data_IF_577332019548
#
_entry.id   IF_577332019548
#
_cell.length_a   1.000
_cell.length_b   1.000
_cell.length_c   1.000
_cell.angle_alpha   90.00
_cell.angle_beta   90.00
_cell.angle_gamma   90.00
#
_symmetry.space_group_name_H-M   'P 1'
#
loop_
_entity.id
_entity.type
_entity.pdbx_description
1 polymer ?
#
# COMPACT_ATOMS: atom_id res chain seq x y z
N UNK A 1 17.97 67.66 -19.96
CA UNK A 1 17.00 68.68 -20.78
C UNK A 1 16.75 66.82 -22.01
N UNK A 2 15.57 66.45 -21.61
CA UNK A 2 14.18 66.55 -22.84
C UNK A 2 13.28 65.83 -22.26
N UNK A 3 11.98 66.61 -21.87
CA UNK A 3 10.57 65.94 -21.65
C UNK A 3 9.73 65.56 -22.17
N UNK A 4 10.22 64.10 -22.40
CA UNK A 4 9.00 62.88 -23.20
C UNK A 4 7.50 63.27 -22.65
N UNK A 5 7.13 64.07 -23.33
CA UNK A 5 5.64 63.79 -22.42
C UNK A 5 4.94 63.13 -23.59
N UNK A 6 4.35 61.81 -23.25
CA UNK A 6 3.65 61.21 -24.28
C UNK A 6 1.82 61.77 -23.46
N UNK A 7 1.69 62.37 -24.69
CA UNK A 7 -0.11 62.84 -24.90
C UNK A 7 -0.66 61.48 -24.83
N UNK A 8 -1.68 61.51 -23.79
CA UNK A 8 -2.30 60.32 -23.72
C UNK A 8 -3.87 60.58 -24.66
N UNK A 9 -4.04 60.32 -25.49
CA UNK A 9 -5.26 60.56 -26.70
C UNK A 9 -6.61 59.61 -26.00
N UNK A 10 -7.09 59.94 -25.54
CA UNK A 10 -8.54 59.50 -24.97
C UNK A 10 -9.30 58.47 -25.97
N UNK A 11 -9.43 58.79 -26.92
CA UNK A 11 -9.71 57.36 -27.87
C UNK A 11 -9.75 56.63 -27.81
N UNK A 12 -8.09 56.13 -27.42
CA UNK A 12 -7.56 54.62 -27.88
C UNK A 12 -7.90 53.66 -26.43
N UNK A 13 -8.40 54.66 -24.71
CA UNK A 13 -8.76 53.86 -24.01
C UNK A 13 -9.87 53.62 -24.11
N UNK A 14 -11.35 54.44 -25.08
CA UNK A 14 -12.58 53.83 -25.19
C UNK A 14 -12.26 52.61 -26.24
N UNK A 15 -11.43 52.66 -26.78
CA UNK A 15 -10.96 51.34 -27.92
C UNK A 15 -10.36 50.04 -27.30
N UNK A 16 -9.38 50.35 -26.23
CA UNK A 16 -9.14 49.58 -25.56
C UNK A 16 -10.55 48.76 -24.33
N UNK A 17 -11.33 49.88 -23.69
CA UNK A 17 -12.57 49.16 -23.13
C UNK A 17 -13.32 48.68 -23.83
N UNK A 18 -13.80 49.03 -25.31
CA UNK A 18 -14.33 47.74 -26.20
C UNK A 18 -14.02 46.21 -26.54
N UNK A 19 -13.15 46.68 -26.49
CA UNK A 19 -12.10 45.64 -27.17
C UNK A 19 -12.13 44.95 -25.60
N UNK A 20 -12.03 45.10 -24.41
CA UNK A 20 -11.97 44.41 -23.44
C UNK A 20 -13.37 43.65 -22.68
N UNK A 21 -14.23 44.62 -22.83
CA UNK A 21 -15.77 44.11 -22.85
C UNK A 21 -15.95 43.03 -24.00
N UNK A 22 -15.50 43.16 -25.22
CA UNK A 22 -15.72 42.07 -26.53
C UNK A 22 -15.44 41.46 -26.15
N UNK A 23 -14.13 40.95 -25.63
CA UNK A 23 -13.17 39.61 -25.03
C UNK A 23 -14.16 39.02 -24.03
N UNK A 24 -14.76 39.95 -23.01
CA UNK A 24 -15.35 39.03 -22.09
C UNK A 24 -16.56 38.58 -22.33
N UNK A 25 -17.47 38.73 -23.56
CA UNK A 25 -18.56 38.32 -23.96
C UNK A 25 -18.78 37.35 -24.92
N UNK A 26 -17.25 37.52 -25.46
CA UNK A 26 -17.10 35.61 -26.28
C UNK A 26 -16.62 34.81 -25.10
N UNK A 27 -15.47 35.17 -24.02
CA UNK A 27 -15.54 33.95 -23.06
C UNK A 27 -17.02 33.90 -21.88
N UNK A 28 -17.63 34.66 -22.10
CA UNK A 28 -18.61 33.73 -21.27
C UNK A 28 -19.91 32.84 -22.31
N UNK A 29 -19.31 32.88 -23.26
CA UNK A 29 -20.44 32.63 -24.74
C UNK A 29 -19.75 31.36 -24.65
N UNK A 30 -18.77 30.37 -24.55
CA UNK A 30 -18.05 28.99 -24.60
C UNK A 30 -18.56 28.31 -23.15
N UNK A 31 -19.33 29.03 -22.41
CA UNK A 31 -19.96 27.59 -21.39
C UNK A 31 -21.67 27.36 -22.36
N UNK A 32 -21.18 26.64 -23.42
CA UNK A 32 -22.28 25.65 -23.36
C UNK A 32 -22.40 24.83 -22.17
N UNK A 33 -23.84 24.59 -21.62
CA UNK A 33 -23.74 23.78 -20.44
C UNK A 33 -23.35 22.67 -20.83
N UNK A 34 -22.39 22.03 -20.65
CA UNK A 34 -21.92 20.48 -20.64
C UNK A 34 -22.61 19.74 -20.22
N UNK A 35 -23.75 19.22 -21.39
CA UNK A 35 -24.42 18.27 -20.94
C UNK A 35 -24.76 17.59 -19.20
N UNK A 36 -25.72 18.11 -18.75
CA UNK A 36 -25.90 17.73 -17.04
C UNK A 36 -25.35 16.44 -17.42
N UNK A 37 -24.32 16.19 -15.88
CA UNK A 37 -24.32 14.80 -15.65
C UNK A 37 -25.59 15.22 -14.47
N UNK A 38 -26.12 14.33 -15.55
CA UNK A 38 -27.89 13.38 -14.69
C UNK A 38 -26.74 12.80 -13.85
N UNK A 39 -27.23 12.36 -13.22
CA UNK A 39 -27.51 11.19 -12.13
C UNK A 39 -28.61 11.08 -12.17
N UNK A 40 -29.77 10.81 -13.32
CA UNK A 40 -31.07 10.01 -12.98
C UNK A 40 -30.41 9.10 -12.43
N UNK A 41 -31.67 8.54 -11.51
CA UNK A 41 -31.98 7.52 -10.95
C UNK A 41 -31.66 6.20 -12.25
N UNK A 42 -30.86 5.43 -12.06
CA UNK A 42 -30.78 4.26 -12.87
C UNK A 42 -32.36 3.65 -12.87
N UNK A 43 -33.46 4.12 -14.49
CA UNK A 43 -34.29 3.52 -14.52
C UNK A 43 -34.59 2.51 -14.38
N UNK A 44 -35.75 2.28 -13.14
CA UNK A 44 -36.27 0.97 -12.75
C UNK A 44 -36.17 0.20 -13.96
N UNK A 45 -37.11 0.35 -14.69
CA UNK A 45 -36.79 -0.46 -16.18
C UNK A 45 -35.40 -0.92 -16.73
N UNK A 46 -34.29 0.03 -16.86
CA UNK A 46 -32.83 -0.70 -17.35
C UNK A 46 -32.35 -1.97 -15.70
N UNK A 47 -32.33 -1.54 -14.49
CA UNK A 47 -31.83 -1.94 -13.79
C UNK A 47 -33.08 -3.63 -13.81
N UNK A 48 -33.97 -3.74 -13.95
CA UNK A 48 -34.41 -5.01 -14.44
C UNK A 48 -34.18 -5.74 -15.20
N UNK A 49 -34.38 -4.84 -16.62
CA UNK A 49 -33.85 -5.46 -17.82
C UNK A 49 -32.12 -6.00 -17.60
N UNK A 50 -31.20 -5.20 -17.24
CA UNK A 50 -29.80 -5.95 -16.52
C UNK A 50 -29.89 -6.79 -15.70
N UNK A 51 -30.80 -6.80 -14.96
CA UNK A 51 -31.30 -8.36 -13.73
C UNK A 51 -31.10 -9.21 -14.26
N UNK A 52 -32.31 -9.24 -15.62
CA UNK A 52 -33.12 -9.95 -16.30
C UNK A 52 -31.85 -10.45 -17.48
N UNK A 53 -30.85 -10.00 -17.79
CA UNK A 53 -29.98 -9.81 -18.76
C UNK A 53 -28.96 -10.95 -18.42
N UNK A 54 -28.71 -10.84 -16.73
CA UNK A 54 -27.97 -10.87 -15.86
C UNK A 54 -28.24 -12.56 -15.44
N UNK A 55 -29.41 -12.89 -14.83
CA UNK A 55 -30.16 -14.09 -14.33
C UNK A 55 -30.36 -14.82 -16.12
N UNK A 56 -30.43 -14.64 -16.88
CA UNK A 56 -31.01 -15.03 -18.13
C UNK A 56 -29.56 -15.75 -19.02
N UNK A 57 -28.36 -15.39 -18.04
CA UNK A 57 -26.58 -15.34 -18.44
C UNK A 57 -26.00 -15.55 -17.43
N UNK A 58 -26.01 -16.47 -16.57
CA UNK A 58 -25.36 -16.73 -15.31
C UNK A 58 -23.79 -16.74 -15.26
N UNK A 59 -23.85 -17.81 -16.41
CA UNK A 59 -22.46 -18.10 -16.92
C UNK A 59 -21.49 -16.54 -17.67
N UNK A 60 -22.36 -15.72 -17.96
CA UNK A 60 -21.45 -14.32 -17.78
C UNK A 60 -21.18 -13.64 -16.44
N UNK A 61 -21.54 -14.29 -15.53
CA UNK A 61 -21.32 -13.39 -13.99
C UNK A 61 -20.30 -14.18 -13.89
N UNK A 62 -20.32 -15.98 -13.53
CA UNK A 62 -19.05 -16.51 -13.55
C UNK A 62 -17.68 -16.21 -14.42
N UNK A 63 -17.89 -16.23 -15.29
CA UNK A 63 -16.49 -15.69 -16.31
C UNK A 63 -16.26 -14.27 -15.72
N UNK A 64 -16.81 -13.58 -15.27
CA UNK A 64 -16.44 -12.51 -14.59
C UNK A 64 -15.77 -11.93 -14.00
N UNK A 65 -16.63 -12.61 -12.70
CA UNK A 65 -16.09 -13.40 -11.55
C UNK A 65 -14.53 -14.32 -11.42
N UNK A 66 -14.63 -15.20 -12.23
CA UNK A 66 -13.12 -16.08 -12.54
C UNK A 66 -12.25 -15.24 -13.27
N UNK A 67 -12.45 -14.24 -14.03
CA UNK A 67 -11.42 -13.80 -14.85
C UNK A 67 -10.89 -13.10 -13.47
N UNK A 68 -12.02 -12.34 -13.45
CA UNK A 68 -11.23 -10.72 -12.11
C UNK A 68 -10.60 -11.87 -11.17
N UNK A 69 -10.81 -12.51 -9.88
CA UNK A 69 -10.80 -13.73 -8.95
C UNK A 69 -8.74 -14.10 -9.61
N UNK A 70 -8.82 -14.08 -10.93
CA UNK A 70 -7.38 -14.95 -11.65
C UNK A 70 -6.43 -13.98 -11.63
N UNK A 71 -7.33 -12.74 -11.77
CA UNK A 71 -6.81 -11.91 -11.83
C UNK A 71 -5.94 -11.13 -11.13
N UNK A 72 -6.48 -10.79 -9.71
CA UNK A 72 -6.20 -10.84 -8.51
C UNK A 72 -5.01 -11.51 -8.41
N UNK A 73 -5.24 -12.78 -8.52
CA UNK A 73 -4.56 -14.04 -8.17
C UNK A 73 -3.08 -14.11 -9.02
N UNK A 74 -2.85 -13.94 -10.02
CA UNK A 74 -1.64 -13.28 -10.77
C UNK A 74 -0.86 -12.48 -10.51
N UNK A 75 -1.96 -11.35 -9.79
CA UNK A 75 -1.41 -9.94 -9.59
C UNK A 75 -0.45 -10.24 -7.91
N UNK A 76 -1.29 -10.86 -7.28
CA UNK A 76 -0.51 -11.61 -6.00
C UNK A 76 0.70 -12.42 -5.52
N UNK A 77 0.63 -13.28 -7.14
CA UNK A 77 1.89 -13.88 -7.32
C UNK A 77 2.81 -13.26 -7.93
N UNK A 78 2.74 -12.49 -8.52
CA UNK A 78 3.78 -11.53 -8.96
C UNK A 78 4.08 -10.50 -8.12
N UNK A 79 3.28 -9.94 -7.16
CA UNK A 79 4.03 -9.11 -5.68
C UNK A 79 4.59 -9.85 -4.96
N UNK A 80 4.25 -11.51 -4.90
CA UNK A 80 5.21 -12.27 -3.71
C UNK A 80 6.27 -12.68 -4.70
N UNK A 81 6.15 -12.64 -6.00
CA UNK A 81 7.50 -13.36 -6.77
C UNK A 81 8.62 -11.90 -6.57
N UNK A 82 8.23 -10.84 -6.23
CA UNK A 82 8.89 -9.51 -6.42
C UNK A 82 9.63 -9.08 -5.35
N UNK A 83 8.75 -9.86 -4.37
CA UNK A 83 8.92 -9.70 -2.98
C UNK A 83 10.63 -10.92 -2.38
N UNK A 84 9.82 -12.02 -2.73
CA UNK A 84 10.99 -13.45 -2.77
C UNK A 84 12.04 -12.87 -3.28
N UNK A 85 12.02 -12.38 -4.34
CA UNK A 85 12.94 -11.82 -5.06
C UNK A 85 14.50 -11.39 -4.73
N UNK A 86 13.79 -10.09 -4.22
CA UNK A 86 14.38 -8.62 -2.79
C UNK A 86 15.01 -9.47 -1.98
N UNK A 87 14.33 -10.50 -1.45
CA UNK A 87 15.30 -11.43 -0.10
C UNK A 87 16.05 -11.97 -0.71
N UNK A 88 16.22 -12.15 -2.21
CA UNK A 88 16.54 -13.35 -2.34
C UNK A 88 18.34 -12.72 -2.74
N UNK A 89 18.14 -11.35 -3.42
CA UNK A 89 19.13 -10.45 -4.43
C UNK A 89 19.69 -9.35 -3.44
N UNK A 90 18.83 -9.08 -2.01
CA UNK A 90 19.67 -8.31 -1.04
C UNK A 90 19.22 -8.52 0.14
N UNK A 91 19.78 -9.67 1.02
CA UNK A 91 19.13 -10.19 2.00
C UNK A 91 19.88 -9.06 3.19
N UNK A 92 20.70 -8.64 3.21
CA UNK A 92 21.17 -7.51 3.92
C UNK A 92 20.90 -6.35 4.19
N UNK A 93 20.03 -5.61 2.80
CA UNK A 93 19.22 -4.78 3.53
C UNK A 93 17.71 -5.10 4.15
N UNK A 94 17.44 -6.53 3.50
CA UNK A 94 15.77 -7.25 4.53
C UNK A 94 16.51 -7.52 5.87
N UNK A 95 17.81 -7.78 6.26
CA UNK A 95 18.45 -8.06 7.40
C UNK A 95 18.10 -6.82 8.43
N UNK A 96 18.55 -5.49 8.32
CA UNK A 96 18.81 -4.40 8.28
C UNK A 96 19.28 -4.25 9.77
N UNK A 97 18.07 -3.76 10.88
CA UNK A 97 18.93 -4.02 12.37
C UNK A 97 17.85 -4.81 13.10
N UNK A 98 17.80 -5.84 11.95
CA UNK A 98 16.84 -7.01 12.94
C UNK A 98 17.31 -7.49 13.99
N UNK A 99 17.15 -8.37 15.00
CA UNK A 99 17.57 -9.18 16.14
C UNK A 99 18.06 -10.29 15.20
N UNK A 100 19.46 -10.30 15.30
CA UNK A 100 19.81 -11.86 15.06
C UNK A 100 20.03 -13.14 15.60
N UNK A 101 19.93 -14.79 15.66
CA UNK A 101 20.58 -15.35 16.21
C UNK A 101 20.98 -16.47 15.48
N UNK A 102 22.45 -17.40 15.85
CA UNK A 102 23.36 -18.06 15.02
C UNK A 102 24.55 -17.60 13.92
N UNK A 103 24.29 -18.08 13.22
CA UNK A 103 25.22 -17.89 12.07
C UNK A 103 25.67 -16.62 11.93
N UNK A 104 27.20 -15.72 11.99
CA UNK A 104 27.50 -14.58 11.69
C UNK A 104 27.74 -14.62 10.28
N UNK A 105 28.06 -15.51 9.16
CA UNK A 105 28.13 -16.20 7.50
C UNK A 105 27.13 -15.30 6.54
N UNK A 106 25.74 -15.67 7.47
CA UNK A 106 24.67 -15.49 6.55
C UNK A 106 24.65 -16.11 5.29
N UNK A 107 25.22 -17.23 5.39
CA UNK A 107 24.97 -18.40 4.29
C UNK A 107 23.47 -18.60 3.66
N UNK A 108 22.73 -19.31 5.05
CA UNK A 108 21.06 -19.40 4.86
C UNK A 108 20.56 -18.93 5.75
N UNK A 109 19.58 -17.52 5.91
CA UNK A 109 19.51 -16.90 6.36
C UNK A 109 17.45 -17.05 6.37
N UNK A 110 16.84 -17.61 7.61
CA UNK A 110 15.74 -17.80 8.23
C UNK A 110 14.82 -16.28 8.51
N UNK A 111 14.23 -16.12 7.99
CA UNK A 111 13.21 -14.93 8.75
C UNK A 111 11.84 -15.40 9.10
N UNK A 112 11.83 -14.96 10.16
CA UNK A 112 10.89 -15.39 10.97
C UNK A 112 10.12 -13.97 10.80
N UNK A 113 8.51 -13.97 10.83
CA UNK A 113 7.50 -13.29 11.13
C UNK A 113 6.85 -13.36 12.10
N UNK A 114 7.01 -12.52 13.24
CA UNK A 114 5.80 -13.34 13.99
C UNK A 114 5.25 -12.41 15.14
N UNK A 115 4.56 -11.95 15.94
CA UNK A 115 3.77 -11.33 17.13
C UNK A 115 4.02 -11.91 18.00
N UNK A 116 4.22 -10.91 18.95
CA UNK A 116 4.28 -11.66 20.37
C UNK A 116 2.86 -11.80 21.14
N UNK A 117 1.34 -11.31 20.79
CA UNK A 117 0.63 -12.18 20.86
C UNK A 117 -0.30 -13.76 20.37
N UNK A 118 0.20 -14.16 19.08
CA UNK A 118 0.10 -15.21 18.28
C UNK A 118 0.01 -16.06 18.99
N UNK A 119 -0.41 -17.17 19.29
CA UNK A 119 -0.87 -18.30 19.80
C UNK A 119 -0.02 -19.49 19.02
N UNK A 120 0.07 -19.32 17.86
CA UNK A 120 0.62 -20.18 16.30
C UNK A 120 2.03 -20.13 16.35
N UNK A 121 2.07 -18.34 16.24
CA UNK A 121 3.83 -18.23 17.29
C UNK A 121 4.44 -18.94 17.90
N UNK A 122 4.07 -18.66 18.94
CA UNK A 122 4.34 -19.09 20.23
C UNK A 122 4.62 -20.40 19.95
N UNK A 123 3.62 -21.34 19.40
CA UNK A 123 3.73 -22.79 19.19
C UNK A 123 4.49 -23.61 18.53
N UNK A 124 5.06 -22.62 17.22
CA UNK A 124 6.27 -22.88 16.58
C UNK A 124 7.86 -22.53 16.86
N UNK A 125 7.41 -22.10 18.39
CA UNK A 125 9.21 -21.82 18.72
C UNK A 125 9.86 -22.50 19.73
N UNK A 126 9.09 -23.71 20.07
CA UNK A 126 9.95 -25.08 20.40
C UNK A 126 10.23 -25.45 19.15
N UNK A 127 9.95 -26.17 18.40
CA UNK A 127 10.33 -26.51 16.62
C UNK A 127 11.37 -25.83 16.10
N UNK A 128 11.66 -24.58 16.36
CA UNK A 128 12.50 -23.08 16.02
C UNK A 128 13.87 -23.71 16.53
N UNK A 129 13.60 -23.55 17.61
CA UNK A 129 14.70 -23.68 19.24
C UNK A 129 15.48 -24.61 18.79
N UNK A 130 14.58 -26.12 18.49
CA UNK A 130 15.12 -27.49 18.33
C UNK A 130 16.09 -27.47 16.34
N UNK A 131 15.81 -27.08 15.69
CA UNK A 131 15.71 -26.56 14.63
C UNK A 131 17.43 -25.78 14.84
N UNK A 132 17.39 -24.47 15.33
CA UNK A 132 18.55 -23.78 15.38
C UNK A 132 19.49 -24.26 16.12
N UNK A 133 19.22 -24.78 17.58
CA UNK A 133 20.01 -25.75 18.42
C UNK A 133 21.02 -26.44 17.46
N UNK A 134 20.50 -27.29 16.51
CA UNK A 134 20.95 -28.21 15.43
C UNK A 134 21.78 -27.25 14.43
N UNK A 135 21.49 -26.22 14.09
CA UNK A 135 22.01 -26.00 12.31
C UNK A 135 22.39 -24.22 12.74
N UNK A 136 22.60 -23.80 14.03
CA UNK A 136 23.15 -22.12 14.50
C UNK A 136 24.46 -22.12 13.44
N UNK A 137 25.03 -23.23 13.43
CA UNK A 137 26.46 -22.48 12.54
C UNK A 137 25.99 -22.32 11.41
N UNK A 138 25.35 -22.88 10.87
CA UNK A 138 24.96 -22.35 9.59
C UNK A 138 24.14 -21.53 9.30
N UNK A 139 23.22 -21.53 9.98
CA UNK A 139 21.73 -20.45 9.83
C UNK A 139 21.96 -19.31 10.34
N UNK A 140 21.46 -18.76 9.80
CA UNK A 140 20.75 -16.93 10.88
C UNK A 140 19.40 -16.61 11.12
N UNK A 141 19.03 -16.99 11.85
CA UNK A 141 18.13 -16.51 12.56
C UNK A 141 17.33 -15.04 12.44
N UNK A 142 16.42 -14.82 11.76
CA UNK A 142 15.90 -12.88 11.66
C UNK A 142 14.74 -12.75 12.09
N UNK A 143 14.71 -11.91 12.92
CA UNK A 143 13.10 -11.85 13.63
C UNK A 143 12.85 -10.59 12.72
N UNK A 144 11.66 -10.83 12.47
CA UNK A 144 10.45 -9.86 12.07
C UNK A 144 9.30 -9.53 12.83
N UNK A 145 9.04 -8.39 13.60
CA UNK A 145 7.80 -7.92 13.85
C UNK A 145 6.65 -7.84 13.13
N UNK A 146 5.66 -9.01 13.14
CA UNK A 146 4.96 -9.05 12.24
C UNK A 146 3.24 -8.61 13.49
N UNK A 147 2.80 -7.33 13.96
CA UNK A 147 1.91 -6.85 15.04
C UNK A 147 0.69 -7.16 14.41
N UNK A 148 0.02 -8.09 14.24
CA UNK A 148 -1.40 -8.33 13.71
C UNK A 148 -2.27 -7.54 14.42
N UNK A 149 -2.26 -6.36 14.39
CA UNK A 149 -2.98 -5.31 15.18
C UNK A 149 -4.46 -5.34 15.17
N UNK A 150 -5.01 -6.01 14.11
CA UNK A 150 -6.53 -6.17 13.74
C UNK A 150 -7.35 -7.00 14.83
N UNK A 151 -6.29 -8.35 15.03
CA UNK A 151 -6.63 -9.43 16.69
C UNK A 151 -5.97 -9.13 17.83
N UNK A 152 -4.72 -8.96 17.61
CA UNK A 152 -4.08 -8.70 18.91
C UNK A 152 -3.90 -6.96 19.28
N UNK A 153 -4.51 -7.07 20.42
CA UNK A 153 -4.44 -5.36 21.02
C UNK A 153 -3.45 -4.89 21.49
N UNK A 154 -2.10 -5.57 21.83
CA UNK A 154 -0.91 -5.73 22.92
C UNK A 154 0.00 -5.96 21.49
N UNK A 155 -0.03 -6.40 20.64
CA UNK A 155 0.68 -6.93 19.66
C UNK A 155 1.70 -5.68 19.11
N UNK A 156 1.27 -4.28 18.84
CA UNK A 156 2.43 -3.24 19.36
C UNK A 156 3.02 -3.00 20.36
N UNK A 157 2.19 -2.26 21.23
CA UNK A 157 2.81 -2.42 23.09
C UNK A 157 4.08 -3.49 22.75
N UNK A 158 4.07 -4.95 22.99
CA UNK A 158 5.05 -6.16 22.79
C UNK A 158 5.91 -5.80 22.24
N UNK A 159 6.06 -5.42 20.43
CA UNK A 159 6.83 -5.42 19.58
C UNK A 159 7.73 -4.30 19.97
N UNK A 160 7.15 -3.21 20.72
CA UNK A 160 7.89 -1.68 21.24
C UNK A 160 8.64 -2.62 22.30
N UNK A 161 8.13 -3.48 23.19
CA UNK A 161 8.64 -3.77 24.53
C UNK A 161 10.21 -4.45 23.92
N UNK A 162 9.90 -5.52 23.33
CA UNK A 162 10.59 -6.33 23.01
C UNK A 162 12.05 -5.54 22.08
N UNK A 163 11.56 -4.44 21.57
CA UNK A 163 12.56 -3.29 20.35
C UNK A 163 13.09 -2.78 21.65
N UNK A 164 13.02 -1.87 22.58
CA UNK A 164 13.24 -1.63 23.91
C UNK A 164 14.42 -2.51 24.35
N UNK A 165 14.12 -3.92 24.51
CA UNK A 165 15.08 -4.81 24.80
C UNK A 165 16.31 -5.45 24.06
N UNK A 166 16.11 -5.20 22.77
CA UNK A 166 17.06 -5.03 21.54
C UNK A 166 18.06 -4.44 21.94
N UNK A 167 17.13 -2.72 22.34
CA UNK A 167 18.33 -1.79 22.56
C UNK A 167 19.35 -1.77 23.56
N UNK A 168 18.92 -2.84 24.83
CA UNK A 168 19.58 -3.09 26.20
C UNK A 168 20.68 -4.49 25.78
N UNK A 169 20.40 -4.98 24.65
CA UNK A 169 21.05 -6.19 24.16
C UNK A 169 20.08 -7.65 24.64
N UNK A 170 19.47 -7.63 25.43
CA UNK A 170 18.64 -8.37 26.18
C UNK A 170 17.20 -8.83 24.83
N UNK A 171 17.41 -8.87 23.25
CA UNK A 171 15.90 -8.97 23.07
C UNK A 171 15.69 -10.53 23.22
N UNK A 172 16.24 -11.57 23.15
CA UNK A 172 16.35 -13.15 22.86
C UNK A 172 15.58 -13.53 24.25
N UNK A 173 16.12 -12.81 25.41
CA UNK A 173 15.90 -13.22 26.54
C UNK A 173 14.34 -12.38 27.05
N UNK A 174 14.26 -11.35 26.63
CA UNK A 174 12.79 -10.79 26.23
C UNK A 174 11.62 -12.07 25.70
N UNK A 175 11.91 -12.35 23.89
CA UNK A 175 11.29 -12.98 23.13
C UNK A 175 11.02 -14.18 23.64
N UNK A 176 11.95 -15.08 24.44
CA UNK A 176 11.76 -16.49 25.03
C UNK A 176 10.78 -16.11 26.45
N UNK A 177 11.36 -15.24 27.07
CA UNK A 177 10.19 -15.01 28.02
C UNK A 177 9.06 -15.20 27.91
N UNK A 178 8.47 -14.44 26.46
CA UNK A 178 7.27 -14.48 26.30
C UNK A 178 6.61 -15.77 25.43
N UNK A 179 7.40 -16.73 25.32
CA UNK A 179 7.42 -18.03 24.92
C UNK A 179 6.87 -17.64 23.31
N UNK A 180 7.28 -16.73 22.80
CA UNK A 180 7.56 -17.16 20.68
C UNK A 180 9.22 -16.66 20.56
#
# INVERSE_FOLDING_TARGET
MSNYSTRFNPYNLKVLYFIAIFSIVIAISGCTPSAQSTDPQVNSELETQVLQIIRNNPEAIIESVQAYQQQQQEQQQASNQEALKQFKTNPQTKIGNSPTFGSTEQKIVLFEFSDFQCPFCSRVQGNLKEFMDKHQDRVTLVFKHLPLVRIHPQAIPAAKASWAAQQQGKFWEYHDSRGI
#
